data_IF_048221269749
#
_entry.id   IF_048221269749
#
_cell.length_a   1.000
_cell.length_b   1.000
_cell.length_c   1.000
_cell.angle_alpha   90.00
_cell.angle_beta   90.00
_cell.angle_gamma   90.00
#
_symmetry.space_group_name_H-M   'P 1'
#
loop_
_entity.id
_entity.type
_entity.pdbx_description
1 polymer ?
#
# COMPACT_ATOMS: atom_id res chain seq x y z
N UNK A 1 23.17 35.74 -18.64
CA UNK A 1 23.49 35.12 -17.52
C UNK A 1 22.28 34.12 -17.44
N UNK A 2 22.20 33.42 -18.12
CA UNK A 2 20.43 32.69 -18.47
C UNK A 2 21.04 30.95 -18.31
N UNK A 3 22.35 30.78 -18.82
CA UNK A 3 22.36 29.86 -19.11
C UNK A 3 23.24 28.65 -17.86
N UNK A 4 23.82 28.97 -17.07
CA UNK A 4 24.36 28.30 -15.80
C UNK A 4 23.01 27.60 -15.18
N UNK A 5 22.10 28.32 -15.37
CA UNK A 5 20.85 27.84 -14.34
C UNK A 5 20.78 26.23 -15.19
N UNK A 6 20.39 26.17 -16.25
CA UNK A 6 20.02 24.84 -16.76
C UNK A 6 20.82 23.75 -16.77
N UNK A 7 22.21 24.11 -16.26
CA UNK A 7 23.29 22.40 -16.21
C UNK A 7 22.73 21.96 -15.37
N UNK A 8 22.07 22.51 -13.99
CA UNK A 8 22.10 21.79 -12.36
C UNK A 8 20.52 21.16 -12.77
N UNK A 9 19.96 21.02 -13.84
CA UNK A 9 19.01 20.18 -14.20
C UNK A 9 19.39 18.63 -14.80
N UNK A 10 20.39 18.80 -15.03
CA UNK A 10 20.88 17.67 -15.94
C UNK A 10 22.22 17.18 -15.06
N UNK A 11 22.41 16.57 -13.44
CA UNK A 11 23.38 16.04 -12.81
C UNK A 11 22.85 14.43 -13.13
N UNK A 12 23.41 13.38 -13.50
CA UNK A 12 23.28 12.36 -13.93
C UNK A 12 23.32 11.65 -12.43
N UNK A 13 22.64 10.40 -12.28
CA UNK A 13 22.30 10.34 -11.13
C UNK A 13 23.53 9.66 -10.34
N UNK A 14 24.10 10.41 -9.41
CA UNK A 14 25.43 9.24 -8.71
C UNK A 14 25.04 7.83 -8.16
N UNK A 15 25.65 6.94 -8.04
CA UNK A 15 25.88 5.71 -7.26
C UNK A 15 24.69 5.78 -6.50
N UNK A 16 25.24 6.82 -5.84
CA UNK A 16 24.68 6.40 -4.56
C UNK A 16 23.44 6.77 -4.37
N UNK A 17 22.93 7.66 -5.18
CA UNK A 17 21.73 8.26 -5.88
C UNK A 17 21.02 6.62 -6.11
N UNK A 18 21.43 6.22 -7.01
CA UNK A 18 20.81 4.86 -7.58
C UNK A 18 21.02 3.97 -6.43
N UNK A 19 21.74 3.32 -5.53
CA UNK A 19 21.96 2.65 -4.63
C UNK A 19 20.97 3.21 -3.43
N UNK A 20 20.49 3.91 -3.42
CA UNK A 20 18.99 4.37 -2.24
C UNK A 20 18.04 4.09 -3.29
N UNK A 21 18.08 3.99 -4.40
CA UNK A 21 16.67 3.97 -5.48
C UNK A 21 16.49 2.48 -5.26
N UNK A 22 17.38 1.81 -5.35
CA UNK A 22 17.42 -0.34 -5.46
C UNK A 22 16.84 -0.46 -4.17
N UNK A 23 17.73 0.09 -2.95
CA UNK A 23 17.01 -0.25 -1.45
C UNK A 23 15.68 0.45 -1.39
N UNK A 24 15.13 1.48 -1.61
CA UNK A 24 13.85 1.74 -1.64
C UNK A 24 12.59 1.20 -2.14
N UNK A 25 13.44 0.75 -3.51
CA UNK A 25 12.54 -0.75 -4.66
C UNK A 25 12.25 -1.91 -4.13
N UNK A 26 12.96 -2.12 -3.17
CA UNK A 26 13.10 -3.75 -2.56
C UNK A 26 12.13 -3.41 -1.10
N UNK A 27 12.53 -2.29 -0.59
CA UNK A 27 11.43 -1.99 0.69
C UNK A 27 10.33 -2.10 0.20
N UNK A 28 9.76 -1.24 -1.16
CA UNK A 28 8.43 -1.15 -1.10
C UNK A 28 7.74 -2.09 -2.00
N UNK A 29 8.79 -2.68 -2.74
CA UNK A 29 8.11 -4.02 -3.72
C UNK A 29 7.75 -5.06 -2.28
N UNK A 30 8.66 -5.49 -1.41
CA UNK A 30 8.29 -6.08 0.11
C UNK A 30 6.48 -5.62 0.35
N UNK A 31 6.68 -3.95 1.08
CA UNK A 31 5.16 -3.87 1.34
C UNK A 31 4.38 -3.89 0.70
N UNK A 32 4.87 -4.19 -0.68
CA UNK A 32 3.10 -4.24 -1.73
C UNK A 32 2.75 -5.61 -1.74
N UNK A 33 4.08 -6.28 -2.40
CA UNK A 33 3.65 -7.76 -2.23
C UNK A 33 3.29 -8.26 -0.76
N UNK A 34 3.59 -7.85 0.52
CA UNK A 34 2.80 -8.21 1.84
C UNK A 34 0.98 -7.77 1.51
N UNK A 35 1.07 -6.48 1.17
CA UNK A 35 -0.54 -5.95 1.10
C UNK A 35 -1.30 -7.23 -0.29
N UNK A 36 -0.42 -7.37 -1.07
CA UNK A 36 -1.47 -7.85 -2.43
C UNK A 36 -1.83 -9.34 -1.67
N UNK A 37 -0.71 -9.96 -0.85
CA UNK A 37 -1.40 -11.13 -0.54
C UNK A 37 -2.35 -11.28 0.68
N UNK A 38 -2.35 -10.61 1.61
CA UNK A 38 -3.45 -10.30 2.26
C UNK A 38 -4.69 -10.17 1.30
N UNK A 39 -4.45 -9.51 0.70
CA UNK A 39 -6.16 -8.75 -0.44
C UNK A 39 -6.29 -10.63 -1.13
N UNK A 40 -5.33 -11.12 -1.25
CA UNK A 40 -5.56 -12.42 -2.04
C UNK A 40 -5.90 -13.66 -0.97
N UNK A 41 -5.44 -13.66 0.01
CA UNK A 41 -5.44 -14.65 1.28
C UNK A 41 -7.43 -14.26 1.66
N UNK A 42 -7.57 -13.01 1.61
CA UNK A 42 -8.78 -12.67 1.87
C UNK A 42 -10.25 -13.01 1.00
N UNK A 43 -9.70 -12.89 -0.37
CA UNK A 43 -10.61 -13.47 -1.26
C UNK A 43 -10.58 -14.78 -1.12
N UNK A 44 -9.50 -15.40 -1.35
CA UNK A 44 -9.97 -16.93 -0.70
C UNK A 44 -11.01 -17.27 -0.09
N UNK A 45 -10.67 -16.69 1.48
CA UNK A 45 -10.90 -17.01 3.29
C UNK A 45 -12.64 -16.44 2.69
N UNK A 46 -12.99 -15.57 1.84
CA UNK A 46 -14.12 -15.18 1.94
C UNK A 46 -15.16 -16.32 1.36
N UNK A 47 -14.70 -16.60 -0.22
CA UNK A 47 -15.82 -17.92 -0.80
C UNK A 47 -15.72 -18.78 0.44
N UNK A 48 -15.15 -19.04 1.82
CA UNK A 48 -15.74 -20.69 2.14
C UNK A 48 -15.95 -20.33 3.93
N UNK A 49 -16.17 -19.40 4.22
CA UNK A 49 -15.91 -18.88 5.29
C UNK A 49 -17.77 -18.18 6.22
N UNK A 50 -18.34 -19.03 6.12
CA UNK A 50 -19.89 -18.36 6.25
C UNK A 50 -19.94 -17.50 7.61
N UNK A 51 -19.05 -18.00 8.62
CA UNK A 51 -19.25 -17.11 9.64
C UNK A 51 -18.51 -15.70 10.12
N UNK A 52 -19.53 -14.83 10.34
CA UNK A 52 -19.23 -13.47 10.25
C UNK A 52 -18.26 -12.86 11.82
N UNK A 53 -18.45 -13.62 12.37
CA UNK A 53 -17.27 -13.34 13.70
C UNK A 53 -15.82 -14.39 13.11
N UNK A 54 -15.54 -14.42 12.69
CA UNK A 54 -13.95 -15.37 11.94
C UNK A 54 -13.92 -14.23 10.73
N UNK A 55 -14.71 -13.66 9.87
CA UNK A 55 -14.90 -12.51 9.00
C UNK A 55 -14.03 -11.42 9.52
N UNK A 56 -14.74 -10.93 10.78
CA UNK A 56 -14.65 -9.76 11.85
C UNK A 56 -13.41 -9.90 12.01
N UNK A 57 -12.94 -10.70 12.90
CA UNK A 57 -11.60 -10.60 13.49
C UNK A 57 -10.16 -11.07 12.21
N UNK A 58 -10.34 -11.72 11.41
CA UNK A 58 -9.20 -11.27 10.36
C UNK A 58 -9.44 -10.23 9.62
N UNK A 59 -10.14 -9.89 9.68
CA UNK A 59 -10.37 -8.07 9.00
C UNK A 59 -9.74 -7.10 10.21
N UNK A 60 -10.08 -7.67 11.14
CA UNK A 60 -9.47 -6.55 12.64
C UNK A 60 -8.07 -6.67 12.64
N UNK A 61 -7.17 -8.17 12.55
CA UNK A 61 -5.74 -8.44 12.58
C UNK A 61 -5.46 -7.64 11.14
N UNK A 62 -5.87 -8.18 10.17
CA UNK A 62 -5.35 -7.60 8.88
C UNK A 62 -5.34 -6.02 9.12
N UNK A 63 -6.02 -5.17 9.76
CA UNK A 63 -5.96 -3.64 10.25
C UNK A 63 -4.86 -3.52 10.86
N UNK A 64 -4.86 -4.39 11.41
CA UNK A 64 -3.54 -3.49 12.18
C UNK A 64 -2.31 -4.17 11.97
N UNK A 65 -2.04 -5.02 10.93
CA UNK A 65 -0.99 -5.24 10.16
C UNK A 65 -0.50 -4.29 9.29
N UNK A 66 -1.73 -3.87 8.10
CA UNK A 66 -1.82 -2.80 7.37
C UNK A 66 -1.35 -1.60 8.01
N UNK A 67 -1.83 -1.01 9.36
CA UNK A 67 -1.26 -0.16 10.09
C UNK A 67 0.18 0.08 10.57
N UNK A 68 0.88 -1.22 11.01
CA UNK A 68 2.12 -1.35 10.75
C UNK A 68 3.36 -1.12 9.94
N UNK A 69 2.26 -1.50 8.87
CA UNK A 69 2.86 -1.78 7.13
C UNK A 69 2.85 -0.21 7.19
N UNK A 70 1.72 0.65 7.39
CA UNK A 70 1.85 1.85 7.11
C UNK A 70 3.09 2.92 7.72
N UNK A 71 3.28 2.75 9.19
CA UNK A 71 3.77 2.93 9.99
C UNK A 71 6.15 2.54 9.42
N UNK A 72 5.96 1.37 8.72
CA UNK A 72 6.93 0.79 7.98
C UNK A 72 7.37 1.82 6.85
N UNK A 73 6.12 2.41 5.96
CA UNK A 73 6.49 2.58 5.03
C UNK A 73 7.25 4.50 5.13
N UNK A 74 6.51 4.73 6.04
CA UNK A 74 6.79 6.71 6.74
C UNK A 74 8.28 6.40 7.34
N UNK A 75 9.45 5.28 7.29
CA UNK A 75 10.45 5.21 7.89
C UNK A 75 11.49 4.76 7.04
N UNK A 76 11.25 4.23 5.55
CA UNK A 76 11.61 3.96 4.60
C UNK A 76 12.69 5.36 3.95
N UNK A 77 13.46 5.45 3.93
CA UNK A 77 14.47 6.47 3.30
C UNK A 77 14.36 6.25 1.72
N UNK A 78 13.55 7.27 1.11
CA UNK A 78 13.23 7.46 -0.07
C UNK A 78 14.19 8.18 0.06
N UNK A 79 14.89 8.63 -1.48
CA UNK A 79 15.53 9.45 -2.46
C UNK A 79 14.41 10.53 -2.37
N UNK A 80 14.42 11.21 -3.32
CA UNK A 80 13.68 12.97 -3.33
C UNK A 80 12.88 12.68 -4.55
N UNK A 81 13.40 11.74 -5.28
CA UNK A 81 12.83 11.48 -6.82
C UNK A 81 11.44 10.31 -6.75
N UNK A 82 11.51 9.54 -5.43
CA UNK A 82 10.97 8.53 -4.73
C UNK A 82 9.97 8.99 -3.79
N UNK A 83 9.80 10.18 -3.48
CA UNK A 83 8.86 11.05 -2.54
C UNK A 83 7.19 10.85 -3.14
N UNK A 84 7.32 10.89 -3.99
CA UNK A 84 5.84 10.33 -4.29
C UNK A 84 5.06 9.54 -4.62
N UNK A 85 6.23 8.08 -5.24
CA UNK A 85 5.75 6.74 -4.42
C UNK A 85 5.66 6.39 -3.15
N UNK A 86 6.81 7.04 -2.39
CA UNK A 86 6.58 6.73 -0.96
C UNK A 86 4.50 6.94 -0.53
N UNK A 87 4.48 8.47 -0.71
CA UNK A 87 3.46 9.11 -0.38
C UNK A 87 2.44 7.77 -1.11
N UNK A 88 2.69 7.63 -2.07
CA UNK A 88 1.42 6.64 -2.75
C UNK A 88 1.35 5.06 -1.80
N UNK A 89 2.10 4.71 -1.49
CA UNK A 89 2.69 3.61 -0.96
C UNK A 89 1.82 3.73 0.39
N UNK A 90 2.12 4.74 0.91
CA UNK A 90 1.47 4.84 2.31
C UNK A 90 0.11 5.00 2.47
N UNK A 91 -0.61 6.16 1.60
CA UNK A 91 -1.72 6.12 1.04
C UNK A 91 -2.61 4.78 0.95
N UNK A 92 -1.84 3.88 0.23
CA UNK A 92 -2.76 2.61 -0.28
C UNK A 92 -2.68 1.67 1.36
N UNK A 93 -1.78 1.72 2.02
CA UNK A 93 -1.68 0.93 3.21
C UNK A 93 -2.67 1.39 3.96
N UNK A 94 -2.78 2.77 4.15
CA UNK A 94 -3.45 3.35 5.46
C UNK A 94 -5.56 3.31 4.88
N UNK A 95 -5.48 3.27 3.03
CA UNK A 95 -6.50 3.40 3.26
C UNK A 95 -6.79 1.36 2.87
N UNK A 96 -6.30 1.19 2.64
CA UNK A 96 -6.49 -0.77 2.83
C UNK A 96 -6.55 -0.93 4.41
N UNK A 97 -5.85 -0.19 5.33
CA UNK A 97 -6.23 -0.09 6.72
C UNK A 97 -7.81 -0.03 7.42
N UNK A 98 -8.29 1.18 6.56
CA UNK A 98 -9.66 1.97 6.62
C UNK A 98 -10.60 0.67 6.06
N UNK A 99 -10.21 0.17 4.97
CA UNK A 99 -10.80 -0.81 4.43
C UNK A 99 -11.66 -1.87 5.29
N UNK A 100 -10.33 -2.54 5.79
CA UNK A 100 -10.78 -3.43 6.54
C UNK A 100 -11.30 -3.05 7.95
N UNK A 101 -10.91 -2.18 8.45
CA UNK A 101 -12.19 -1.46 9.59
C UNK A 101 -13.36 -1.72 9.50
N UNK A 102 -13.89 -1.15 8.05
CA UNK A 102 -15.01 -1.14 7.43
C UNK A 102 -15.43 -2.39 7.72
N UNK A 103 -14.96 -3.71 7.27
CA UNK A 103 -15.02 -5.10 7.11
C UNK A 103 -15.44 -5.63 8.52
N UNK A 104 -14.73 -5.65 9.40
CA UNK A 104 -14.21 -5.93 11.14
C UNK A 104 -15.54 -5.06 11.09
N UNK A 105 -15.73 -4.04 11.51
CA UNK A 105 -17.28 -3.29 12.14
C UNK A 105 -18.41 -3.40 11.05
N UNK A 106 -18.20 -3.93 10.26
CA UNK A 106 -19.49 -4.58 9.30
C UNK A 106 -19.88 -5.90 9.47
N UNK A 107 -19.05 -6.59 9.45
CA UNK A 107 -19.59 -8.28 9.91
C UNK A 107 -19.83 -8.55 11.18
N UNK A 108 -18.88 -7.85 12.37
CA UNK A 108 -19.11 -7.73 13.73
C UNK A 108 -20.75 -7.18 14.08
N UNK A 109 -21.17 -6.07 13.77
CA UNK A 109 -22.28 -5.66 13.67
C UNK A 109 -23.44 -5.99 12.44
N UNK A 110 -23.14 -6.46 11.82
CA UNK A 110 -23.97 -7.14 10.45
C UNK A 110 -24.69 -5.70 9.85
N UNK A 111 -23.67 -4.95 9.70
CA UNK A 111 -23.54 -4.02 8.85
C UNK A 111 -23.29 -4.33 6.96
N UNK A 112 -24.47 -4.41 6.29
CA UNK A 112 -24.24 -4.42 4.99
C UNK A 112 -23.25 -3.46 4.79
N UNK A 113 -23.92 -2.37 4.11
CA UNK A 113 -23.62 -0.83 3.98
C UNK A 113 -21.97 -0.69 4.26
N UNK A 114 -21.52 -1.41 5.86
CA UNK A 114 -20.65 -1.02 6.18
C UNK A 114 -19.48 -2.09 5.27
N UNK A 115 -19.68 -3.39 5.19
CA UNK A 115 -19.42 -4.26 4.21
C UNK A 115 -18.96 -4.24 2.88
N UNK A 116 -20.05 -3.54 2.32
CA UNK A 116 -20.26 -3.14 0.69
C UNK A 116 -19.39 -2.04 0.43
N UNK A 117 -19.07 -1.02 1.60
CA UNK A 117 -18.10 0.56 1.48
C UNK A 117 -16.99 -0.18 1.21
N UNK A 118 -16.61 -1.60 2.50
CA UNK A 118 -15.04 -2.27 3.20
C UNK A 118 -14.16 -2.86 1.00
N UNK A 119 -15.67 -3.22 1.26
CA UNK A 119 -15.58 -3.86 -0.64
C UNK A 119 -15.23 -3.12 -1.01
N UNK A 120 -15.44 -2.18 -1.66
CA UNK A 120 -15.72 -1.16 -2.42
C UNK A 120 -14.35 -0.58 -2.27
N UNK A 121 -13.88 0.06 -0.69
CA UNK A 121 -12.61 0.34 -1.01
C UNK A 121 -11.24 -0.36 -0.82
N UNK A 122 -11.28 -1.84 -0.79
CA UNK A 122 -10.39 -2.83 -0.68
C UNK A 122 -10.46 -2.98 -2.19
N UNK A 123 -11.04 -3.15 -3.47
CA UNK A 123 -10.87 -3.01 -4.92
C UNK A 123 -10.36 -2.13 -5.41
N UNK A 124 -10.49 -0.51 -4.80
CA UNK A 124 -9.99 0.77 -4.99
C UNK A 124 -8.16 0.70 -4.58
N UNK A 125 -8.35 -0.27 -3.69
CA UNK A 125 -7.14 0.26 -2.98
C UNK A 125 -6.10 -0.71 -3.83
N UNK A 126 -6.55 -1.71 -4.06
CA UNK A 126 -6.21 -3.36 -5.29
C UNK A 126 -5.54 -2.25 -6.23
N UNK A 127 -6.19 -1.69 -6.89
CA UNK A 127 -5.92 -1.50 -8.24
C UNK A 127 -4.84 -0.04 -7.78
N UNK A 128 -4.87 0.95 -6.95
CA UNK A 128 -3.48 1.85 -6.49
C UNK A 128 -2.11 0.50 -6.72
N UNK A 129 -2.50 -0.09 -5.70
CA UNK A 129 -1.60 -1.15 -5.58
C UNK A 129 -0.72 -1.69 -6.93
N UNK A 130 -1.62 -2.13 -7.82
CA UNK A 130 -1.10 -2.63 -8.87
C UNK A 130 -0.18 -1.77 -10.08
N UNK A 131 -0.77 -0.40 -9.95
CA UNK A 131 -0.44 0.88 -10.48
C UNK A 131 1.17 1.17 -9.38
N UNK A 132 1.38 0.93 -8.33
CA UNK A 132 2.16 1.32 -7.48
C UNK A 132 3.38 -0.09 -7.69
N UNK A 133 2.93 -1.18 -8.07
CA UNK A 133 3.94 -2.23 -8.62
C UNK A 133 4.61 -1.77 -9.95
N UNK A 134 4.13 -1.27 -10.96
CA UNK A 134 4.25 -1.20 -12.14
C UNK A 134 5.51 0.50 -12.12
N UNK A 135 5.38 1.31 -11.24
CA UNK A 135 5.55 2.31 -10.80
C UNK A 135 6.85 2.25 -10.43
N UNK A 136 7.09 0.95 -9.13
CA UNK A 136 8.51 0.57 -8.44
C UNK A 136 8.87 -0.39 -9.70
N UNK A 137 8.57 -0.81 -10.03
CA UNK A 137 9.19 -1.74 -10.94
C UNK A 137 9.43 -1.04 -12.72
N UNK A 138 9.53 -0.28 -12.98
CA UNK A 138 9.46 0.14 -14.74
C UNK A 138 10.60 1.35 -14.56
N UNK A 139 11.44 2.18 -13.56
CA UNK A 139 12.41 2.79 -13.36
C UNK A 139 13.52 2.39 -12.90
#
# INVERSE_FOLDING_TARGET
MALATLFQFIRPASPEDHEAQQLFRGDATRLVDRLRVMFEEWGAMREFVPEYDKLANVAAVNRWELMRLAHESEQLHSPRSMAATQRELHEALTSGARAWQLLANGYRFHKSEAVCDGQALLIDTLAQVDRLIQQVQMH
#
